data_IF_267929131503
#
_entry.id   IF_267929131503
#
_cell.length_a   1.000
_cell.length_b   1.000
_cell.length_c   1.000
_cell.angle_alpha   90.00
_cell.angle_beta   90.00
_cell.angle_gamma   90.00
#
_symmetry.space_group_name_H-M   'P 1'
#
loop_
_entity.id
_entity.type
_entity.pdbx_description
1 polymer ?
#
# COMPACT_ATOMS: atom_id res chain seq x y z
N UNK A 1 24.33 -47.77 -15.70
CA UNK A 1 24.23 -47.22 -17.08
C UNK A 1 23.12 -46.57 -17.41
N UNK A 2 23.07 -45.51 -16.78
CA UNK A 2 23.22 -44.29 -17.28
C UNK A 2 22.90 -43.72 -18.63
N UNK A 3 22.00 -42.96 -18.78
CA UNK A 3 21.56 -41.84 -19.28
C UNK A 3 20.15 -41.03 -19.52
N UNK A 4 20.04 -40.30 -18.84
CA UNK A 4 19.75 -38.71 -19.26
C UNK A 4 18.62 -38.18 -20.31
N UNK A 5 17.39 -38.57 -19.41
CA UNK A 5 16.31 -37.65 -20.17
C UNK A 5 16.39 -36.19 -19.64
N UNK A 6 16.05 -35.85 -20.61
CA UNK A 6 16.35 -33.77 -20.96
C UNK A 6 15.51 -33.21 -20.32
N UNK A 7 15.59 -32.08 -19.82
CA UNK A 7 15.16 -30.72 -19.13
C UNK A 7 14.09 -30.26 -20.28
N UNK A 8 12.76 -30.28 -19.47
CA UNK A 8 11.65 -29.37 -20.44
C UNK A 8 11.05 -28.48 -19.32
N UNK A 9 11.89 -27.22 -19.13
CA UNK A 9 10.79 -26.29 -18.56
C UNK A 9 9.71 -25.97 -18.78
N UNK A 10 8.81 -25.54 -17.96
CA UNK A 10 7.52 -24.49 -18.22
C UNK A 10 7.99 -22.93 -18.20
N UNK A 11 7.36 -22.37 -19.64
CA UNK A 11 7.14 -20.92 -19.34
C UNK A 11 5.84 -20.66 -18.94
N UNK A 12 5.65 -19.71 -18.44
CA UNK A 12 4.08 -18.91 -18.20
C UNK A 12 4.34 -17.64 -17.09
N UNK A 13 5.03 -16.57 -17.18
CA UNK A 13 5.09 -15.85 -16.32
C UNK A 13 4.28 -14.87 -17.30
N UNK A 14 2.98 -14.53 -16.65
CA UNK A 14 2.09 -13.07 -17.20
C UNK A 14 2.70 -11.76 -15.90
N UNK A 15 3.20 -10.72 -16.60
CA UNK A 15 3.62 -9.00 -16.09
C UNK A 15 2.85 -8.50 -17.28
N UNK A 16 1.97 -7.61 -16.39
CA UNK A 16 1.17 -6.96 -17.51
C UNK A 16 2.39 -5.46 -17.95
N UNK A 17 2.37 -4.95 -19.33
CA UNK A 17 2.62 -4.05 -19.59
C UNK A 17 3.07 -2.98 -18.94
N UNK A 18 3.89 -2.10 -18.72
CA UNK A 18 4.50 -1.01 -18.15
C UNK A 18 4.71 0.27 -20.02
N UNK A 19 3.45 0.91 -19.81
CA UNK A 19 3.67 1.48 -20.58
C UNK A 19 4.32 2.88 -20.69
N UNK A 20 5.76 3.09 -21.52
CA UNK A 20 7.34 3.78 -20.95
C UNK A 20 6.87 5.02 -22.02
N UNK A 21 6.26 6.09 -21.47
CA UNK A 21 6.53 8.06 -23.06
C UNK A 21 7.52 8.52 -22.55
N UNK A 22 8.29 8.81 -23.43
CA UNK A 22 9.49 9.78 -24.03
C UNK A 22 8.74 10.25 -24.89
N UNK A 23 8.71 11.88 -24.65
CA UNK A 23 8.38 13.12 -25.51
C UNK A 23 7.98 14.44 -25.01
N UNK A 24 8.33 15.10 -24.14
CA UNK A 24 9.07 16.34 -25.09
C UNK A 24 7.87 17.27 -25.42
N UNK A 25 7.69 17.98 -24.75
CA UNK A 25 6.71 19.62 -24.43
C UNK A 25 7.64 20.83 -25.16
N UNK A 26 7.19 21.26 -26.22
CA UNK A 26 7.93 22.69 -26.25
C UNK A 26 7.88 23.01 -28.17
N UNK A 27 6.51 23.78 -28.36
CA UNK A 27 6.46 24.87 -29.03
C UNK A 27 4.99 25.34 -29.15
N UNK A 28 4.87 26.62 -28.14
CA UNK A 28 4.34 27.41 -29.01
C UNK A 28 4.35 29.15 -29.87
N UNK A 29 3.55 28.64 -30.77
CA UNK A 29 3.37 30.01 -31.21
C UNK A 29 1.84 30.45 -32.22
N UNK A 30 1.71 31.28 -32.32
CA UNK A 30 0.54 31.81 -33.23
C UNK A 30 -0.91 31.37 -33.40
N UNK A 31 -1.97 32.03 -33.17
CA UNK A 31 -2.61 33.37 -33.40
C UNK A 31 -3.49 33.46 -34.78
N UNK A 32 -4.25 32.92 -35.22
CA UNK A 32 -5.47 34.16 -35.52
C UNK A 32 -6.98 33.66 -35.74
N UNK A 33 -7.29 34.55 -35.15
CA UNK A 33 -9.29 34.20 -35.51
C UNK A 33 -10.39 33.55 -36.42
N UNK A 34 -10.79 32.20 -36.77
CA UNK A 34 -12.15 32.34 -37.28
C UNK A 34 -12.92 31.26 -36.87
N UNK A 35 -13.97 31.72 -36.06
CA UNK A 35 -15.60 30.83 -35.80
C UNK A 35 -16.43 30.83 -37.07
N UNK A 36 -16.52 29.62 -37.80
CA UNK A 36 -17.53 28.69 -36.39
C UNK A 36 -17.98 27.30 -36.76
N UNK A 37 -18.57 26.64 -35.69
CA UNK A 37 -19.55 25.56 -35.62
C UNK A 37 -19.45 24.06 -35.08
N UNK A 38 -20.05 24.54 -33.84
CA UNK A 38 -20.67 22.91 -33.36
C UNK A 38 -19.47 21.77 -32.66
N UNK A 39 -19.60 21.48 -31.80
CA UNK A 39 -19.66 19.86 -31.12
C UNK A 39 -19.14 20.49 -29.43
N UNK A 40 -19.73 20.87 -29.04
CA UNK A 40 -19.87 20.16 -27.06
C UNK A 40 -20.34 18.57 -27.52
N UNK A 41 -19.45 17.89 -27.46
CA UNK A 41 -19.07 16.12 -27.53
C UNK A 41 -19.53 16.18 -25.70
N UNK A 42 -20.48 16.51 -25.24
CA UNK A 42 -21.64 16.11 -23.70
C UNK A 42 -20.96 14.54 -23.94
N UNK A 43 -20.48 13.82 -22.75
CA UNK A 43 -19.86 12.32 -22.55
C UNK A 43 -21.05 11.72 -22.60
N UNK A 44 -22.14 11.14 -23.26
CA UNK A 44 -23.12 10.18 -23.22
C UNK A 44 -22.90 9.66 -22.01
N UNK A 45 -23.65 9.49 -21.08
CA UNK A 45 -24.30 8.63 -19.93
C UNK A 45 -25.40 7.40 -20.55
N UNK A 46 -24.79 6.81 -21.46
CA UNK A 46 -25.34 5.36 -21.77
C UNK A 46 -26.47 4.79 -20.86
N UNK A 47 -27.95 5.41 -21.12
CA UNK A 47 -28.62 4.74 -19.83
C UNK A 47 -29.35 3.95 -20.91
N UNK A 48 -29.49 2.68 -21.03
CA UNK A 48 -30.25 1.76 -21.55
C UNK A 48 -31.50 1.41 -21.51
N UNK A 49 -32.14 2.39 -20.44
CA UNK A 49 -33.55 2.40 -20.12
C UNK A 49 -34.23 3.76 -20.82
N UNK A 50 -33.27 4.51 -21.63
CA UNK A 50 -34.16 6.13 -22.27
C UNK A 50 -35.40 5.43 -23.15
N UNK A 51 -35.86 4.58 -23.17
CA UNK A 51 -36.38 3.58 -24.23
C UNK A 51 -37.77 3.16 -23.73
N UNK A 52 -37.78 2.80 -22.10
CA UNK A 52 -38.52 1.88 -21.03
C UNK A 52 -39.61 2.53 -20.36
N UNK A 53 -39.43 3.86 -20.75
CA UNK A 53 -40.42 5.36 -20.29
C UNK A 53 -41.74 5.45 -21.26
N UNK A 54 -41.32 5.73 -22.63
CA UNK A 54 -41.72 5.92 -23.77
C UNK A 54 -43.00 4.35 -23.98
N UNK A 55 -42.83 3.02 -23.53
CA UNK A 55 -43.73 2.28 -23.38
C UNK A 55 -45.02 2.35 -22.15
N UNK A 56 -44.95 3.16 -21.66
CA UNK A 56 -45.93 3.61 -20.69
C UNK A 56 -46.97 4.10 -20.88
N UNK A 57 -46.50 5.45 -21.98
CA UNK A 57 -47.37 6.18 -22.67
C UNK A 57 -48.64 5.22 -23.93
N UNK A 58 -47.65 4.09 -24.30
CA UNK A 58 -48.55 3.76 -25.41
C UNK A 58 -49.48 2.55 -24.85
N UNK A 59 -49.54 2.16 -23.77
CA UNK A 59 -50.84 1.43 -22.98
C UNK A 59 -51.80 2.20 -22.93
N UNK A 60 -51.99 3.61 -22.32
CA UNK A 60 -52.71 4.48 -22.10
C UNK A 60 -53.60 4.63 -23.57
N UNK A 61 -52.83 4.50 -24.93
CA UNK A 61 -53.78 4.32 -26.11
C UNK A 61 -54.45 3.20 -26.80
N UNK A 62 -54.79 2.45 -25.77
CA UNK A 62 -55.10 1.18 -26.23
C UNK A 62 -56.76 0.54 -25.84
N UNK A 63 -57.24 1.51 -25.08
CA UNK A 63 -58.27 1.39 -24.49
C UNK A 63 -59.56 0.88 -24.82
N UNK A 64 -59.42 1.51 -26.32
CA UNK A 64 -60.90 1.62 -27.53
C UNK A 64 -61.67 1.59 -28.33
N UNK A 65 -61.45 -0.08 -27.84
CA UNK A 65 -62.41 -0.69 -29.18
C UNK A 65 -62.76 -2.20 -28.75
N UNK A 66 -64.27 -2.08 -28.24
CA UNK A 66 -64.83 -3.06 -27.50
C UNK A 66 -66.28 -3.30 -26.80
N UNK A 67 -66.84 -3.05 -27.76
CA UNK A 67 -68.32 -3.26 -27.47
C UNK A 67 -68.60 -4.51 -26.96
N UNK A 68 -69.34 -5.17 -25.64
CA UNK A 68 -69.71 -6.16 -25.21
C UNK A 68 -69.71 -6.54 -23.88
N UNK A 69 -70.73 -6.70 -22.80
CA UNK A 69 -71.49 -7.30 -21.91
C UNK A 69 -70.80 -6.40 -20.71
N UNK A 70 -71.74 -5.80 -20.27
CA UNK A 70 -71.84 -4.77 -19.06
C UNK A 70 -71.83 -5.69 -17.81
N UNK A 71 -71.83 -6.95 -18.00
CA UNK A 71 -71.33 -7.91 -16.58
C UNK A 71 -69.59 -8.22 -16.43
N UNK A 72 -68.78 -7.76 -17.76
CA UNK A 72 -67.72 -8.20 -17.56
C UNK A 72 -67.32 -7.17 -16.72
N UNK A 73 -67.24 -6.08 -16.87
CA UNK A 73 -66.59 -4.85 -16.04
C UNK A 73 -66.79 -5.32 -14.54
N UNK A 74 -67.60 -5.54 -13.82
CA UNK A 74 -67.32 -6.48 -12.61
C UNK A 74 -66.27 -7.50 -12.19
N UNK A 75 -66.12 -8.00 -13.05
CA UNK A 75 -65.24 -9.57 -13.07
C UNK A 75 -63.57 -8.77 -14.01
N UNK A 76 -63.69 -7.54 -14.77
CA UNK A 76 -62.57 -7.04 -14.95
C UNK A 76 -61.87 -6.05 -13.99
N UNK A 77 -63.12 -5.61 -13.40
CA UNK A 77 -61.92 -4.79 -12.03
C UNK A 77 -61.32 -5.42 -10.89
N UNK A 78 -62.13 -6.78 -10.59
CA UNK A 78 -61.82 -8.18 -9.88
C UNK A 78 -60.47 -8.80 -10.17
N UNK A 79 -60.82 -8.80 -11.50
CA UNK A 79 -59.28 -9.31 -11.96
C UNK A 79 -58.18 -8.13 -11.98
N UNK A 80 -58.55 -6.77 -12.26
CA UNK A 80 -57.45 -5.58 -11.95
C UNK A 80 -57.48 -5.27 -10.93
N UNK A 81 -57.96 -6.01 -9.98
CA UNK A 81 -57.56 -5.56 -8.89
C UNK A 81 -56.48 -6.42 -8.21
N UNK A 82 -56.72 -7.88 -8.80
CA UNK A 82 -55.72 -9.03 -8.51
C UNK A 82 -54.05 -8.42 -9.37
N UNK A 83 -53.94 -8.03 -10.10
CA UNK A 83 -53.08 -7.53 -10.86
C UNK A 83 -52.36 -6.86 -10.13
N UNK A 84 -53.11 -5.69 -9.54
CA UNK A 84 -52.64 -4.07 -8.55
C UNK A 84 -51.93 -5.66 -7.42
N UNK A 85 -52.80 -6.22 -6.80
CA UNK A 85 -52.05 -6.73 -5.00
C UNK A 85 -50.53 -7.28 -5.49
N UNK A 86 -51.00 -8.38 -6.97
CA UNK A 86 -49.38 -8.86 -7.76
C UNK A 86 -48.52 -8.00 -7.74
N UNK A 87 -48.76 -6.73 -8.66
CA UNK A 87 -47.97 -6.04 -8.51
C UNK A 87 -47.39 -5.20 -7.50
N UNK A 88 -47.81 -4.79 -6.68
CA UNK A 88 -47.59 -4.56 -4.99
C UNK A 88 -46.42 -5.48 -4.60
N UNK A 89 -47.14 -7.00 -4.63
CA UNK A 89 -46.01 -8.35 -3.80
C UNK A 89 -45.00 -7.88 -4.71
N UNK A 90 -44.76 -8.13 -6.04
CA UNK A 90 -43.80 -8.13 -6.81
C UNK A 90 -43.34 -7.27 -6.61
N UNK A 91 -43.44 -5.74 -6.95
CA UNK A 91 -42.27 -4.55 -6.57
C UNK A 91 -41.76 -4.68 -5.19
N UNK A 92 -42.26 -5.28 -4.31
CA UNK A 92 -41.79 -4.98 -2.69
C UNK A 92 -40.55 -6.60 -2.93
N UNK A 93 -41.10 -7.45 -3.46
CA UNK A 93 -40.18 -8.47 -3.52
C UNK A 93 -39.30 -8.30 -4.34
N UNK A 94 -38.96 -7.79 -5.86
CA UNK A 94 -37.73 -7.13 -6.27
C UNK A 94 -37.02 -6.11 -5.32
N UNK A 95 -37.37 -5.29 -4.60
CA UNK A 95 -36.81 -4.08 -3.74
C UNK A 95 -36.27 -4.86 -3.06
N UNK A 96 -36.46 -6.24 -2.30
CA UNK A 96 -35.97 -7.03 -1.29
C UNK A 96 -34.94 -7.82 -1.97
N UNK A 97 -35.22 -8.08 -3.19
CA UNK A 97 -33.85 -9.29 -3.78
C UNK A 97 -33.11 -8.22 -4.09
N UNK A 98 -33.26 -7.16 -4.72
CA UNK A 98 -31.57 -5.89 -4.84
C UNK A 98 -31.82 -5.86 -3.51
N UNK A 99 -32.27 -5.69 -2.34
CA UNK A 99 -31.55 -5.14 -1.17
C UNK A 99 -30.30 -6.43 -0.28
N UNK A 100 -31.43 -7.21 -0.35
CA UNK A 100 -30.34 -8.71 -0.18
C UNK A 100 -29.11 -8.82 -1.45
N UNK A 101 -29.27 -8.57 -1.95
CA UNK A 101 -28.22 -9.03 -3.18
C UNK A 101 -26.94 -7.90 -2.91
N UNK A 102 -27.32 -6.32 -2.85
CA UNK A 102 -26.21 -6.00 -1.96
C UNK A 102 -25.71 -5.88 -0.52
N UNK A 103 -26.46 -6.79 -0.12
CA UNK A 103 -26.29 -6.88 1.76
C UNK A 103 -25.27 -8.02 1.34
N UNK A 104 -25.43 -9.22 0.55
CA UNK A 104 -24.54 -10.11 0.16
C UNK A 104 -22.97 -9.86 0.02
N UNK A 105 -23.84 -9.08 -0.71
CA UNK A 105 -21.68 -7.91 -1.08
C UNK A 105 -21.15 -6.79 -0.35
N UNK A 106 -21.97 -6.52 0.88
CA UNK A 106 -21.64 -5.98 1.60
C UNK A 106 -20.83 -6.59 2.87
N UNK A 107 -21.50 -7.82 2.85
CA UNK A 107 -20.97 -8.73 4.19
C UNK A 107 -19.81 -9.76 3.45
N UNK A 108 -19.47 -9.78 2.29
CA UNK A 108 -18.43 -10.29 1.39
C UNK A 108 -17.21 -9.04 1.81
N UNK A 109 -17.34 -8.09 1.65
CA UNK A 109 -16.48 -7.05 1.90
C UNK A 109 -15.87 -6.93 3.35
N UNK A 110 -17.11 -6.87 4.10
CA UNK A 110 -16.92 -6.52 5.75
C UNK A 110 -15.93 -7.97 6.45
N UNK A 111 -16.33 -9.05 5.78
CA UNK A 111 -15.41 -10.45 6.15
C UNK A 111 -14.01 -10.20 5.64
N UNK A 112 -13.45 -9.95 4.54
CA UNK A 112 -12.32 -9.64 3.87
C UNK A 112 -11.58 -8.67 4.79
N UNK A 113 -11.96 -7.39 5.10
CA UNK A 113 -11.94 -6.23 5.67
C UNK A 113 -11.40 -6.36 7.26
N UNK A 114 -12.06 -7.38 7.75
CA UNK A 114 -11.97 -7.76 8.95
C UNK A 114 -11.26 -8.53 9.34
N UNK A 115 -10.75 -9.59 8.18
CA UNK A 115 -9.37 -10.44 8.15
C UNK A 115 -7.81 -9.22 7.92
N UNK A 116 -8.59 -8.79 7.09
CA UNK A 116 -7.16 -7.87 6.98
C UNK A 116 -6.81 -7.17 8.11
N UNK A 117 -7.61 -6.12 8.58
CA UNK A 117 -7.40 -5.68 10.19
C UNK A 117 -7.23 -6.78 11.15
N UNK A 118 -6.81 -7.85 11.00
CA UNK A 118 -6.88 -9.04 11.89
C UNK A 118 -5.34 -9.04 11.39
N UNK A 119 -4.92 -9.52 10.61
CA UNK A 119 -3.55 -9.83 9.92
C UNK A 119 -2.96 -8.18 10.08
N UNK A 120 -3.25 -6.81 10.10
CA UNK A 120 -2.42 -5.94 10.23
C UNK A 120 -2.44 -5.49 11.34
N UNK A 121 -3.17 -5.75 12.52
CA UNK A 121 -3.11 -5.61 14.23
C UNK A 121 -2.17 -7.22 14.55
N UNK A 122 -2.26 -8.31 14.02
CA UNK A 122 -1.14 -8.83 13.99
C UNK A 122 0.34 -8.93 13.82
N UNK A 123 0.66 -8.11 12.62
CA UNK A 123 1.63 -7.72 11.71
C UNK A 123 2.23 -6.72 12.37
N UNK A 124 1.23 -5.97 12.99
CA UNK A 124 1.93 -4.70 14.00
C UNK A 124 2.37 -5.35 15.12
N UNK A 125 1.75 -5.68 16.02
CA UNK A 125 2.36 -6.91 17.19
C UNK A 125 3.60 -7.54 16.79
N UNK A 126 4.00 -7.94 15.58
CA UNK A 126 5.17 -8.41 15.31
C UNK A 126 6.94 -7.23 15.22
N UNK A 127 6.03 -6.35 14.17
CA UNK A 127 7.01 -5.14 14.00
C UNK A 127 7.30 -4.54 15.18
N UNK A 128 6.56 -4.33 16.27
CA UNK A 128 6.78 -3.67 18.02
C UNK A 128 7.18 -4.48 18.88
N UNK A 129 6.92 -6.37 18.49
CA UNK A 129 8.32 -7.23 18.90
C UNK A 129 10.13 -7.02 18.32
N UNK A 130 9.85 -7.02 16.86
CA UNK A 130 11.22 -7.28 16.52
C UNK A 130 11.67 -6.00 17.15
N UNK A 131 10.86 -4.61 16.77
CA UNK A 131 11.96 -3.76 16.95
C UNK A 131 12.09 -3.05 18.45
N UNK A 132 11.27 -3.85 19.72
CA UNK A 132 12.12 -4.24 20.89
C UNK A 132 12.50 -4.70 20.76
N UNK A 133 13.20 -5.94 20.24
CA UNK A 133 14.08 -6.71 20.33
C UNK A 133 15.23 -6.20 19.48
N UNK A 134 15.38 -5.02 18.79
CA UNK A 134 16.44 -4.87 18.13
C UNK A 134 16.79 -3.68 19.00
N UNK A 135 15.91 -3.00 19.47
CA UNK A 135 16.35 -2.02 20.71
C UNK A 135 17.36 -2.75 21.47
N UNK A 136 16.62 -3.49 22.69
CA UNK A 136 17.53 -4.25 23.31
C UNK A 136 19.18 -4.64 22.96
N UNK A 137 18.95 -5.00 21.47
CA UNK A 137 20.23 -5.61 21.25
C UNK A 137 21.39 -4.48 21.11
N UNK A 138 20.88 -3.23 20.85
CA UNK A 138 21.26 -1.84 20.13
C UNK A 138 21.54 -1.14 21.71
N UNK A 139 21.02 -1.42 22.47
CA UNK A 139 21.58 -1.42 24.01
C UNK A 139 22.65 -1.88 24.80
N UNK A 140 22.55 -3.28 24.04
CA UNK A 140 23.75 -4.15 24.89
C UNK A 140 25.16 -4.03 23.95
N UNK A 141 25.03 -3.50 22.17
CA UNK A 141 25.95 -3.44 21.80
C UNK A 141 26.43 -2.03 22.49
N UNK A 142 26.09 -1.23 22.31
CA UNK A 142 26.36 0.49 22.89
C UNK A 142 26.90 0.04 24.59
N UNK A 143 26.50 -0.84 25.34
CA UNK A 143 27.04 -0.66 26.55
C UNK A 143 28.13 -1.53 26.52
N UNK A 144 28.64 -2.52 25.65
CA UNK A 144 29.71 -3.42 25.33
C UNK A 144 30.89 -2.53 24.75
N UNK A 145 30.39 -1.48 24.02
CA UNK A 145 31.25 -0.68 23.04
C UNK A 145 31.65 0.49 24.23
N UNK A 146 30.73 1.25 24.97
CA UNK A 146 31.38 1.62 26.10
C UNK A 146 32.43 0.89 27.19
N UNK A 147 32.22 -0.16 27.29
CA UNK A 147 32.84 -0.87 28.66
C UNK A 147 34.42 -0.87 27.72
N UNK A 148 34.32 -1.31 26.49
CA UNK A 148 35.90 -1.13 25.75
C UNK A 148 36.46 -0.05 25.53
N UNK A 149 35.69 1.05 25.11
CA UNK A 149 36.67 2.10 25.03
C UNK A 149 36.87 2.80 26.24
N UNK A 150 36.61 2.30 27.54
CA UNK A 150 37.01 2.63 28.91
C UNK A 150 38.12 1.74 29.66
N UNK A 151 37.86 0.28 28.93
CA UNK A 151 39.03 -0.23 29.26
C UNK A 151 40.61 -0.07 28.31
N UNK A 152 40.29 0.52 27.01
CA UNK A 152 41.51 0.68 26.10
C UNK A 152 41.65 2.59 26.84
N UNK A 153 41.32 3.37 27.14
CA UNK A 153 41.65 4.60 27.93
C UNK A 153 42.45 4.35 29.69
N UNK A 154 42.02 3.10 29.86
CA UNK A 154 42.64 2.66 30.63
C UNK A 154 44.10 2.44 30.69
N UNK A 155 44.26 0.97 29.32
CA UNK A 155 45.58 0.69 28.97
C UNK A 155 46.32 1.81 28.57
N UNK A 156 45.51 2.69 27.76
CA UNK A 156 46.53 4.21 27.57
C UNK A 156 46.79 4.71 28.71
N UNK A 157 46.58 4.91 29.75
CA UNK A 157 47.03 5.69 30.69
C UNK A 157 47.82 4.84 31.34
N UNK A 158 47.52 3.59 31.06
CA UNK A 158 49.20 2.88 32.03
C UNK A 158 49.86 2.75 30.94
N UNK A 159 49.93 2.47 29.90
CA UNK A 159 51.38 2.45 28.90
C UNK A 159 51.71 4.00 29.10
N UNK A 160 51.45 5.03 29.11
CA UNK A 160 51.69 6.62 29.61
C UNK A 160 52.65 6.70 30.65
N UNK A 161 52.10 6.06 32.00
CA UNK A 161 52.68 5.68 33.15
C UNK A 161 54.00 5.08 33.21
N UNK A 162 53.79 3.58 32.49
CA UNK A 162 54.89 2.73 32.22
C UNK A 162 56.60 3.66 31.51
N UNK A 163 55.80 4.41 30.47
CA UNK A 163 56.71 5.31 29.97
C UNK A 163 57.28 6.40 30.22
N UNK A 164 56.52 6.86 30.90
CA UNK A 164 57.28 8.11 32.21
C UNK A 164 57.74 7.55 33.30
N UNK A 165 57.94 6.26 34.07
CA UNK A 165 58.33 5.70 34.76
C UNK A 165 59.63 5.15 34.18
N UNK A 166 59.48 4.77 32.95
CA UNK A 166 61.10 4.29 32.40
C UNK A 166 61.79 5.07 31.52
N UNK A 167 61.24 6.40 31.00
CA UNK A 167 62.27 8.26 31.05
C UNK A 167 62.19 8.62 32.26
N UNK A 168 61.85 8.67 33.59
CA UNK A 168 62.20 9.19 34.99
C UNK A 168 63.15 8.06 35.72
N UNK A 169 62.94 6.87 35.72
CA UNK A 169 63.48 6.07 36.32
C UNK A 169 64.91 4.96 35.73
N UNK A 170 64.79 5.59 34.50
CA UNK A 170 66.08 5.22 33.66
C UNK A 170 67.65 6.42 34.11
N UNK A 171 67.91 5.99 35.07
CA UNK A 171 68.81 7.20 35.17
C UNK A 171 69.99 6.78 33.82
N UNK A 172 69.66 8.54 32.96
CA UNK A 172 70.56 7.87 31.71
C UNK A 172 71.71 7.80 31.56
N UNK A 173 72.05 6.90 31.48
CA UNK A 173 73.51 6.42 31.56
C UNK A 173 74.52 7.34 30.96
N UNK A 174 74.35 7.58 29.35
CA UNK A 174 74.99 8.77 28.43
C UNK A 174 74.98 10.15 29.01
N UNK A 175 74.12 11.08 30.02
CA UNK A 175 74.17 11.98 30.62
C UNK A 175 75.21 11.48 31.64
N UNK A 176 74.86 10.45 32.60
CA UNK A 176 75.69 10.23 33.54
C UNK A 176 77.10 9.64 33.16
N UNK A 177 77.86 9.48 31.86
CA UNK A 177 78.79 9.44 31.42
C UNK A 177 79.47 10.96 31.41
N UNK A 178 78.91 11.55 30.67
CA UNK A 178 79.22 13.68 30.51
C UNK A 178 79.46 13.96 31.61
N UNK A 179 78.30 13.44 32.85
CA UNK A 179 78.46 14.62 34.29
C UNK A 179 80.25 13.69 34.81
N UNK A 180 80.40 12.46 34.64
CA UNK A 180 81.96 11.77 35.10
C UNK A 180 82.78 12.41 34.01
N UNK A 181 82.74 12.42 33.07
CA UNK A 181 83.72 12.65 32.23
C UNK A 181 83.78 14.09 32.95
N UNK A 182 83.14 15.31 32.80
CA UNK A 182 83.34 16.72 33.12
C UNK A 182 84.05 16.95 34.60
N UNK A 183 84.15 15.76 35.53
CA UNK A 183 84.30 15.78 36.90
C UNK A 183 85.86 15.64 36.73
N UNK A 184 86.01 14.16 35.45
CA UNK A 184 87.35 14.21 35.40
C UNK A 184 88.10 14.82 34.88
N UNK A 185 87.69 16.15 34.08
CA UNK A 185 88.01 16.95 33.55
C UNK A 185 88.59 18.31 34.30
N UNK A 186 87.56 18.26 35.38
CA UNK A 186 88.23 18.89 36.68
C UNK A 186 89.49 19.64 37.38
N UNK A 187 89.62 17.84 37.56
CA UNK A 187 90.51 17.32 38.14
C UNK A 187 91.98 16.63 37.53
N UNK A 188 91.95 17.12 36.13
CA UNK A 188 93.30 17.14 35.72
C UNK A 188 93.67 18.46 35.18
#
# INVERSE_FOLDING_TARGET
MESLEKQNKPDLTSTPPTLTSKGSFENLKKLDQKTPKAASQGKDVKINNVGSWSSLAKVSSSATKGAGSAKSSASNFATSFQMFQRQAKEKEERVKAIRAQEEQRKQQRQKIEQERARMEREKQREREEEEALERARASVQTNVQRQQSMKERERLREQERRKREAMAGGIDMNMQSDIMTKFEETLS
#
